data_IF_305741917998
#
_entry.id   IF_305741917998
#
_cell.length_a   1.000
_cell.length_b   1.000
_cell.length_c   1.000
_cell.angle_alpha   90.00
_cell.angle_beta   90.00
_cell.angle_gamma   90.00
#
_symmetry.space_group_name_H-M   'P 1'
#
loop_
_entity.id
_entity.type
_entity.pdbx_description
1 polymer ?
#
# COMPACT_ATOMS: atom_id res chain seq x y z
N UNK A 1 -9.72 14.67 7.82
CA UNK A 1 -9.08 15.20 6.67
C UNK A 1 -10.44 15.47 5.21
N UNK A 2 -10.57 13.78 5.05
CA UNK A 2 -10.92 13.66 4.28
C UNK A 2 -12.36 14.33 4.12
N UNK A 3 -13.86 13.82 5.18
CA UNK A 3 -14.97 14.15 5.20
C UNK A 3 -14.78 15.80 5.55
N UNK A 4 -13.71 16.60 5.74
CA UNK A 4 -14.37 18.14 5.62
C UNK A 4 -13.64 18.78 4.55
N UNK A 5 -13.27 17.78 2.95
CA UNK A 5 -13.06 18.29 1.63
C UNK A 5 -10.96 19.03 2.08
N UNK A 6 -10.55 18.59 3.05
CA UNK A 6 -9.27 19.22 3.42
C UNK A 6 -8.38 18.25 2.92
N UNK A 7 -7.95 17.06 2.80
CA UNK A 7 -6.93 16.14 2.24
C UNK A 7 -6.69 16.40 0.78
N UNK A 8 -5.55 17.35 1.14
CA UNK A 8 -4.94 17.90 -0.34
C UNK A 8 -4.13 16.25 -1.04
N UNK A 9 -3.48 15.66 -0.13
CA UNK A 9 -2.24 15.04 -0.79
C UNK A 9 -2.24 13.40 0.18
N UNK A 10 -2.35 12.27 -0.69
CA UNK A 10 -1.92 11.39 -0.05
C UNK A 10 -1.07 10.39 -0.84
N UNK A 11 0.29 10.22 -0.56
CA UNK A 11 1.14 8.96 -1.18
C UNK A 11 1.40 7.99 -0.55
N UNK A 12 1.30 6.81 -1.08
CA UNK A 12 1.88 5.70 -0.60
C UNK A 12 2.82 4.74 -1.17
N UNK A 13 4.05 5.04 -0.52
CA UNK A 13 4.98 3.99 -1.12
C UNK A 13 5.22 2.34 -0.77
N UNK A 14 5.04 1.27 -1.16
CA UNK A 14 5.49 -0.25 -0.30
C UNK A 14 7.15 -0.51 -0.99
N UNK A 15 7.52 -0.74 -0.14
CA UNK A 15 8.48 -1.75 -0.18
C UNK A 15 8.90 -3.16 -0.11
N UNK A 16 8.79 -4.24 -0.92
CA UNK A 16 8.85 -5.14 -0.38
C UNK A 16 10.36 -6.11 -1.69
N UNK A 17 10.62 -7.40 -0.81
CA UNK A 17 11.24 -8.13 -1.58
C UNK A 17 10.55 -8.55 -2.73
N UNK A 18 11.24 -8.48 -3.89
CA UNK A 18 10.87 -8.64 -5.46
C UNK A 18 10.10 -9.92 -6.00
N UNK A 19 10.38 -11.06 -4.93
CA UNK A 19 9.92 -12.34 -4.70
C UNK A 19 8.68 -12.46 -4.02
N UNK A 20 7.76 -11.68 -3.37
CA UNK A 20 7.03 -11.07 -2.51
C UNK A 20 6.37 -10.39 -2.97
N UNK A 21 6.30 -9.60 -4.54
CA UNK A 21 5.49 -9.04 -5.15
C UNK A 21 5.28 -9.87 -6.53
N UNK A 22 3.30 -10.37 -6.73
CA UNK A 22 2.78 -10.86 -7.79
C UNK A 22 2.36 -10.15 -8.72
N UNK A 23 2.95 -9.36 -9.51
CA UNK A 23 2.61 -8.32 -10.46
C UNK A 23 2.36 -9.36 -11.82
N UNK A 24 1.86 -8.17 -12.31
CA UNK A 24 0.86 -8.50 -14.18
C UNK A 24 1.42 -7.57 -14.41
N UNK A 25 1.50 -8.16 -16.37
CA UNK A 25 1.45 -7.49 -17.43
C UNK A 25 2.93 -6.33 -17.18
N UNK A 26 3.05 -5.09 -17.56
CA UNK A 26 4.52 -4.81 -17.92
C UNK A 26 5.44 -4.37 -16.77
N UNK A 27 4.85 -4.61 -15.21
CA UNK A 27 5.67 -4.66 -13.91
C UNK A 27 6.53 -5.70 -14.12
N UNK A 28 5.59 -6.63 -14.63
CA UNK A 28 6.69 -8.22 -14.56
C UNK A 28 8.17 -8.12 -14.60
N UNK A 29 8.16 -8.01 -16.02
CA UNK A 29 9.58 -7.91 -16.82
C UNK A 29 10.32 -6.70 -15.57
N UNK A 30 9.68 -6.00 -14.94
CA UNK A 30 10.52 -4.23 -14.71
C UNK A 30 11.25 -5.39 -13.08
N UNK A 31 10.22 -6.60 -12.33
CA UNK A 31 10.07 -7.24 -11.37
C UNK A 31 11.12 -8.37 -11.29
N UNK A 32 11.15 -9.16 -12.33
CA UNK A 32 12.58 -9.91 -13.12
C UNK A 32 13.82 -9.06 -12.83
N UNK A 33 13.90 -8.26 -13.42
CA UNK A 33 14.85 -7.21 -13.57
C UNK A 33 15.63 -7.17 -11.94
N UNK A 34 14.57 -6.47 -11.08
CA UNK A 34 15.04 -6.15 -9.69
C UNK A 34 15.34 -7.28 -8.99
N UNK A 35 15.21 -8.68 -9.34
CA UNK A 35 15.48 -9.90 -8.29
C UNK A 35 17.17 -10.27 -9.52
N UNK A 36 17.86 -9.37 -10.11
CA UNK A 36 19.06 -9.57 -10.86
C UNK A 36 19.84 -8.41 -10.51
N UNK A 37 19.61 -7.52 -9.69
CA UNK A 37 20.16 -6.01 -9.35
C UNK A 37 20.52 -6.16 -7.95
N UNK A 38 21.13 -5.15 -7.08
CA UNK A 38 21.60 -5.19 -5.72
C UNK A 38 21.05 -3.71 -5.39
N UNK A 39 19.97 -3.42 -6.33
CA UNK A 39 19.48 -1.79 -5.77
C UNK A 39 17.50 -2.29 -6.21
N UNK A 40 17.24 -1.53 -5.13
CA UNK A 40 15.92 -0.85 -5.65
C UNK A 40 15.26 -0.82 -7.01
N UNK A 41 14.30 -1.18 -7.23
CA UNK A 41 14.02 -0.55 -8.59
C UNK A 41 12.30 -0.36 -8.65
N UNK A 42 11.79 0.80 -9.09
CA UNK A 42 10.33 1.32 -9.51
C UNK A 42 10.02 0.98 -9.79
N UNK A 43 8.76 -0.01 -10.08
CA UNK A 43 7.81 -1.04 -10.79
C UNK A 43 6.88 -0.14 -10.68
N UNK A 44 7.01 1.17 -10.37
CA UNK A 44 5.05 1.35 -10.61
C UNK A 44 5.45 2.88 -9.50
N UNK A 45 5.50 4.03 -10.58
CA UNK A 45 4.53 5.53 -9.53
C UNK A 45 3.57 6.38 -10.18
N UNK A 46 2.29 6.52 -9.90
CA UNK A 46 0.86 6.53 -10.55
C UNK A 46 -0.10 6.98 -9.62
N UNK A 47 -0.95 6.60 -10.28
CA UNK A 47 -2.31 6.41 -9.56
C UNK A 47 -2.79 5.73 -8.95
N UNK A 48 -3.14 4.95 -7.71
CA UNK A 48 -3.89 4.02 -7.21
C UNK A 48 -4.68 3.18 -8.17
N UNK A 49 -5.44 3.60 -8.59
CA UNK A 49 -6.58 3.19 -9.62
C UNK A 49 -5.78 2.21 -10.86
N UNK A 50 -4.73 2.90 -11.35
CA UNK A 50 -3.99 1.97 -12.43
C UNK A 50 -2.84 1.03 -11.85
N UNK A 51 -2.79 0.92 -10.88
CA UNK A 51 -1.86 -0.08 -9.96
C UNK A 51 -2.72 -1.33 -9.73
N UNK A 52 -3.94 -1.34 -9.53
CA UNK A 52 -5.10 -2.15 -8.93
C UNK A 52 -4.67 -3.69 -9.97
N UNK A 53 -5.06 -3.25 -10.85
CA UNK A 53 -4.93 -4.46 -12.14
C UNK A 53 -3.60 -4.90 -12.10
N UNK A 54 -2.48 -4.48 -12.27
CA UNK A 54 -1.24 -4.64 -12.29
C UNK A 54 -1.07 -5.34 -11.14
N UNK A 55 -1.56 -5.12 -9.81
CA UNK A 55 -0.89 -5.94 -8.76
C UNK A 55 -1.81 -6.24 -7.75
N UNK A 56 -2.78 -6.93 -7.78
CA UNK A 56 -3.64 -7.01 -7.31
C UNK A 56 -4.14 -7.82 -5.58
N UNK A 57 -2.70 -8.71 -5.70
CA UNK A 57 -2.32 -9.47 -4.67
C UNK A 57 -1.59 -9.01 -3.67
N UNK A 58 -1.27 -7.56 -3.96
CA UNK A 58 -0.19 -6.70 -3.16
C UNK A 58 -1.03 -5.57 -2.76
N UNK A 59 -1.80 -4.65 -3.20
CA UNK A 59 -2.11 -2.99 -2.81
C UNK A 59 -3.12 -2.97 -1.99
N UNK A 60 -3.83 -3.97 -2.00
CA UNK A 60 -4.90 -3.88 -1.20
C UNK A 60 -4.71 -2.68 0.29
N UNK A 61 -3.73 -2.68 0.64
CA UNK A 61 -3.44 -1.30 1.52
C UNK A 61 -3.45 -0.05 0.77
N UNK A 62 -3.32 -0.09 -0.33
CA UNK A 62 -3.20 1.30 -0.93
C UNK A 62 -4.76 1.55 -1.44
N UNK A 63 -5.43 0.46 -1.57
CA UNK A 63 -6.89 0.29 -2.08
C UNK A 63 -7.18 1.14 -1.27
N UNK A 64 -7.20 0.07 -0.10
CA UNK A 64 -7.99 0.79 1.63
C UNK A 64 -7.71 1.95 1.66
N UNK A 65 -6.40 2.69 1.70
CA UNK A 65 -5.94 4.25 2.15
C UNK A 65 -6.71 5.13 0.59
N UNK A 66 -7.00 4.72 -0.53
CA UNK A 66 -8.31 5.13 -1.02
C UNK A 66 -9.23 5.52 -1.40
N UNK A 67 -9.88 4.22 -0.62
CA UNK A 67 -11.55 4.41 -0.08
C UNK A 67 -11.23 5.03 1.07
N UNK A 68 -10.55 5.26 2.21
CA UNK A 68 -10.51 5.88 3.48
C UNK A 68 -10.29 7.57 2.98
N UNK A 69 -9.20 8.18 2.02
CA UNK A 69 -9.16 9.33 1.20
C UNK A 69 -10.33 9.26 0.09
N UNK A 70 -11.69 9.12 0.59
CA UNK A 70 -12.90 9.52 -0.41
C UNK A 70 -13.18 10.48 -1.37
N UNK A 71 -12.19 11.75 -0.92
CA UNK A 71 -12.37 12.60 -1.11
C UNK A 71 -11.44 13.03 -2.06
N UNK A 72 -10.18 12.18 -2.39
CA UNK A 72 -9.37 11.80 -3.33
C UNK A 72 -9.51 10.48 -4.34
N UNK A 73 -10.10 9.30 -3.74
CA UNK A 73 -10.15 8.68 -4.74
C UNK A 73 -8.87 7.62 -4.99
N UNK A 74 -9.55 6.59 -5.80
CA UNK A 74 -8.32 6.09 -6.83
C UNK A 74 -7.39 7.07 -7.45
N UNK A 75 -8.03 7.74 -7.87
CA UNK A 75 -7.22 8.38 -9.30
C UNK A 75 -6.34 10.07 -8.82
N UNK A 76 -6.99 10.43 -7.11
CA UNK A 76 -5.76 11.51 -7.08
C UNK A 76 -5.07 11.06 -5.75
N UNK A 77 -5.24 9.58 -5.47
CA UNK A 77 -4.44 9.14 -4.22
C UNK A 77 -2.97 8.35 -5.67
N UNK A 78 -2.28 8.61 -4.27
CA UNK A 78 -0.57 8.11 -5.69
C UNK A 78 0.14 7.28 -4.89
N UNK A 79 0.08 5.74 -5.42
CA UNK A 79 1.09 4.61 -5.59
C UNK A 79 2.33 4.50 -6.11
N UNK A 80 3.35 4.17 -5.39
CA UNK A 80 5.11 4.11 -5.58
C UNK A 80 5.04 2.86 -5.13
N UNK A 81 5.43 1.50 -5.83
CA UNK A 81 5.53 0.46 -5.39
C UNK A 81 7.68 0.08 -6.17
N UNK A 82 7.70 -0.65 -5.23
CA UNK A 82 9.57 -0.57 -5.20
C UNK A 82 9.59 -2.38 -4.57
N UNK A 83 10.47 -2.71 -5.99
CA UNK A 83 11.06 -3.88 -5.41
C UNK A 83 12.83 -3.84 -5.03
N UNK A 84 12.72 -4.04 -4.15
CA UNK A 84 14.28 -3.85 -3.15
C UNK A 84 14.68 -5.23 -2.97
N UNK A 85 15.56 -5.64 -3.21
CA UNK A 85 16.38 -7.93 -3.21
C UNK A 85 16.81 -7.08 -1.54
N UNK A 86 17.34 -5.98 -1.02
CA UNK A 86 17.96 -5.99 0.55
C UNK A 86 16.36 -5.95 1.47
N UNK A 87 15.30 -6.17 1.04
CA UNK A 87 13.90 -6.57 2.20
C UNK A 87 13.49 -7.87 2.56
N UNK A 88 14.59 -8.08 2.72
CA UNK A 88 14.63 -9.94 3.43
C UNK A 88 13.37 -10.18 4.34
N UNK A 89 13.40 -9.52 5.21
CA UNK A 89 12.65 -9.54 6.31
C UNK A 89 11.95 -8.84 6.79
N UNK A 90 11.25 -7.47 5.93
CA UNK A 90 10.33 -7.25 5.86
C UNK A 90 9.52 -6.75 5.02
N UNK A 91 8.53 -5.90 5.05
CA UNK A 91 7.06 -5.65 4.23
C UNK A 91 7.42 -4.20 4.67
N UNK A 92 7.42 -3.18 3.80
CA UNK A 92 7.44 -1.51 4.38
C UNK A 92 6.18 -0.72 3.58
N UNK A 93 5.89 0.24 4.19
CA UNK A 93 4.72 0.83 3.82
C UNK A 93 4.96 2.17 4.23
N UNK A 94 5.21 3.56 3.75
CA UNK A 94 5.38 4.81 3.76
C UNK A 94 3.99 5.29 3.18
N UNK A 95 3.44 6.53 4.65
CA UNK A 95 1.97 6.89 4.14
C UNK A 95 2.57 8.41 4.35
N UNK A 96 2.31 9.33 3.33
CA UNK A 96 2.58 10.57 3.33
C UNK A 96 0.76 11.35 3.33
N UNK A 97 0.64 12.51 4.22
CA UNK A 97 -0.60 12.60 3.94
C UNK A 97 -0.10 14.33 3.70
N UNK A 98 -1.19 14.82 3.11
CA UNK A 98 -1.12 16.52 2.97
C UNK A 98 -2.17 17.31 3.02
N UNK A 99 -2.42 18.21 3.82
CA UNK A 99 -3.38 18.94 4.26
C UNK A 99 -4.00 20.16 3.73
N UNK A 100 -4.41 20.76 4.14
CA UNK A 100 -4.15 22.89 3.91
C UNK A 100 -3.33 23.30 5.22
N UNK A 101 -2.89 24.38 4.91
CA UNK A 101 -2.10 25.11 5.57
C UNK A 101 -0.66 24.62 5.84
N UNK A 102 0.14 23.94 5.18
CA UNK A 102 1.38 23.43 5.03
C UNK A 102 0.80 22.34 5.79
N UNK A 103 -0.01 21.42 6.42
CA UNK A 103 -0.04 20.48 6.82
C UNK A 103 0.46 19.22 6.11
N UNK A 104 1.47 18.17 7.04
CA UNK A 104 1.88 16.99 6.09
C UNK A 104 1.90 16.45 7.26
N UNK A 105 1.82 14.97 7.53
CA UNK A 105 2.71 14.06 8.00
C UNK A 105 2.77 12.74 7.69
N UNK A 106 4.34 11.60 7.70
CA UNK A 106 4.86 11.17 7.34
C UNK A 106 4.94 10.09 8.40
N UNK A 107 4.24 8.73 8.33
CA UNK A 107 4.55 7.64 9.18
C UNK A 107 4.89 6.34 7.94
N UNK A 108 5.78 5.39 8.65
CA UNK A 108 6.31 4.35 8.10
C UNK A 108 6.13 3.26 9.48
N UNK A 109 5.69 2.42 8.33
CA UNK A 109 5.25 1.02 9.41
C UNK A 109 6.27 -0.07 8.56
N UNK A 110 6.98 -1.22 9.24
CA UNK A 110 7.80 -1.71 8.57
C UNK A 110 7.06 -3.25 9.66
N UNK A 111 6.52 -4.22 8.80
CA UNK A 111 5.56 -5.37 8.86
C UNK A 111 7.08 -6.68 8.64
N UNK A 112 6.90 -7.30 10.16
CA UNK A 112 7.36 -8.21 9.74
C UNK A 112 7.44 -9.89 8.49
N UNK A 113 8.05 -10.09 7.89
CA UNK A 113 7.78 -10.86 6.67
C UNK A 113 8.89 -11.84 5.85
N UNK A 114 9.32 -12.78 5.96
CA UNK A 114 9.66 -13.74 5.30
C UNK A 114 9.86 -13.73 3.72
N UNK A 115 11.29 -13.45 3.20
CA UNK A 115 11.12 -13.58 1.84
C UNK A 115 9.89 -14.49 1.13
N UNK A 116 9.89 -13.61 -0.09
CA UNK A 116 8.73 -14.78 -1.07
C UNK A 116 6.98 -14.78 -0.61
N UNK A 117 7.29 -13.92 0.98
CA UNK A 117 5.96 -14.13 1.89
C UNK A 117 5.01 -12.45 1.40
N UNK A 118 3.72 -12.99 0.38
CA UNK A 118 2.83 -11.46 0.02
C UNK A 118 2.61 -10.68 0.90
N UNK A 119 1.87 -11.68 1.95
CA UNK A 119 1.38 -10.66 2.99
C UNK A 119 2.19 -10.98 4.87
N UNK A 120 2.40 -9.85 5.23
CA UNK A 120 3.32 -10.12 6.76
C UNK A 120 2.55 -10.58 8.04
N UNK A 121 3.30 -10.91 8.94
CA UNK A 121 2.16 -12.05 9.54
C UNK A 121 1.17 -10.83 10.88
N UNK A 122 1.61 -9.35 10.69
CA UNK A 122 0.35 -8.62 11.64
C UNK A 122 -1.15 -8.94 11.01
N UNK A 123 -0.82 -8.71 10.02
CA UNK A 123 -2.28 -8.59 9.20
C UNK A 123 -3.34 -10.10 9.47
N UNK A 124 -2.63 -11.16 10.28
CA UNK A 124 -3.84 -12.38 11.06
C UNK A 124 -4.29 -11.23 12.27
N UNK A 125 -3.82 -10.36 13.27
CA UNK A 125 -3.75 -9.70 14.39
C UNK A 125 -5.37 -8.81 13.64
N UNK A 126 -4.95 -8.30 12.71
CA UNK A 126 -6.01 -6.98 11.95
C UNK A 126 -7.28 -8.02 11.73
N UNK A 127 -7.41 -9.35 10.77
CA UNK A 127 -8.32 -10.28 10.96
C UNK A 127 -9.18 -10.14 11.85
N UNK A 128 -8.23 -10.67 13.32
CA UNK A 128 -9.55 -10.75 14.08
C UNK A 128 -10.00 -9.90 14.70
N UNK A 129 -9.25 -8.40 14.56
CA UNK A 129 -9.79 -7.25 15.61
C UNK A 129 -10.90 -6.91 14.60
N UNK A 130 -10.95 -6.95 13.04
CA UNK A 130 -12.06 -6.59 12.11
C UNK A 130 -12.89 -7.27 13.09
N UNK A 131 -12.95 -8.83 12.89
CA UNK A 131 -13.63 -9.54 13.52
C UNK A 131 -14.17 -9.05 14.90
N UNK A 132 -13.73 -8.74 15.66
CA UNK A 132 -14.72 -8.40 17.19
C UNK A 132 -15.23 -7.04 16.85
N UNK A 133 -14.45 -6.30 15.87
CA UNK A 133 -15.28 -4.73 16.30
C UNK A 133 -16.47 -4.72 15.17
N UNK A 134 -16.80 -5.85 14.53
CA UNK A 134 -18.26 -5.85 13.51
C UNK A 134 -19.43 -6.01 14.34
N UNK A 135 -19.63 -6.60 15.61
CA UNK A 135 -20.26 -6.47 16.67
C UNK A 135 -20.78 -5.03 17.25
N UNK A 136 -19.85 -3.94 17.15
CA UNK A 136 -20.30 -2.57 16.80
C UNK A 136 -20.57 -1.92 15.98
N UNK A 137 -20.68 -2.85 14.91
CA UNK A 137 -21.01 -1.57 13.43
C UNK A 137 -22.05 -1.96 12.60
N UNK A 138 -22.75 -0.40 11.85
CA UNK A 138 -23.85 -0.48 11.06
C UNK A 138 -24.03 -1.14 10.41
N UNK A 139 -24.48 -1.97 9.13
CA UNK A 139 -24.77 -2.67 8.31
C UNK A 139 -24.32 -1.59 6.97
N UNK A 140 -23.79 -2.17 5.90
CA UNK A 140 -22.52 -1.89 5.12
C UNK A 140 -20.94 -2.05 5.08
N UNK A 141 -20.39 -1.38 4.41
CA UNK A 141 -19.03 -1.52 4.07
C UNK A 141 -18.35 -0.50 5.34
N UNK A 142 -17.74 -1.17 5.98
CA UNK A 142 -17.22 -0.26 7.03
C UNK A 142 -15.29 -0.69 6.88
N UNK A 143 -14.59 0.61 7.25
CA UNK A 143 -13.44 0.18 7.30
C UNK A 143 -12.87 0.04 9.03
N UNK A 144 -12.22 -0.92 9.42
CA UNK A 144 -11.97 -1.21 10.30
C UNK A 144 -10.35 -1.59 10.64
#
# INVERSE_FOLDING_TARGET
MANLGILKGLNITMIKHPNSLKVLGPLEELCQRAKKTNCPVVLYDGPVRLLCPMAPNNVNTMAGAAIAAHNLGFDNTRAKLIADPAMTNWHIVEIEVVGENGFRTITRRENPAAPGAVTGNTTYFSFLASIQETLYKPPGINIC
#
